data_IF_366852019151
#
_entry.id   IF_366852019151
#
_cell.length_a   1.000
_cell.length_b   1.000
_cell.length_c   1.000
_cell.angle_alpha   90.00
_cell.angle_beta   90.00
_cell.angle_gamma   90.00
#
_symmetry.space_group_name_H-M   'P 1'
#
loop_
_entity.id
_entity.type
_entity.pdbx_description
1 polymer ?
#
# COMPACT_ATOMS: atom_id res chain seq x y z
N UNK A 1 25.71 47.70 -14.22
CA UNK A 1 25.45 45.51 -13.43
C UNK A 1 24.79 46.00 -14.79
N UNK A 2 24.33 44.37 -14.80
CA UNK A 2 23.64 44.15 -16.62
C UNK A 2 22.34 43.33 -16.03
N UNK A 3 21.00 44.29 -16.09
CA UNK A 3 19.49 44.04 -15.46
C UNK A 3 19.41 42.59 -16.01
N UNK A 4 19.65 42.36 -17.42
CA UNK A 4 19.22 41.47 -18.25
C UNK A 4 19.99 40.09 -17.45
N UNK A 5 21.51 39.98 -17.13
CA UNK A 5 22.03 39.01 -16.97
C UNK A 5 21.02 38.14 -15.44
N UNK A 6 20.91 39.70 -14.47
CA UNK A 6 19.76 39.11 -13.39
C UNK A 6 19.08 37.95 -13.48
N UNK A 7 18.01 39.01 -14.48
CA UNK A 7 16.95 38.02 -14.87
C UNK A 7 16.62 37.01 -15.56
N UNK A 8 18.29 36.47 -16.36
CA UNK A 8 18.63 35.12 -16.75
C UNK A 8 18.93 34.25 -15.46
N UNK A 9 19.54 34.63 -14.12
CA UNK A 9 19.81 33.72 -13.47
C UNK A 9 18.63 33.67 -12.18
N UNK A 10 17.49 34.76 -11.85
CA UNK A 10 16.35 34.29 -11.16
C UNK A 10 15.62 33.21 -11.90
N UNK A 11 15.41 33.11 -13.30
CA UNK A 11 14.90 32.36 -14.10
C UNK A 11 15.44 30.91 -13.50
N UNK A 12 16.67 30.33 -13.79
CA UNK A 12 17.90 29.35 -13.87
C UNK A 12 17.31 28.69 -12.70
N UNK A 13 17.31 29.88 -11.42
CA UNK A 13 17.39 29.84 -10.11
C UNK A 13 16.20 29.21 -9.59
N UNK A 14 15.00 29.60 -10.56
CA UNK A 14 13.50 29.20 -10.04
C UNK A 14 13.07 27.71 -10.41
N UNK A 15 13.55 27.78 -11.73
CA UNK A 15 13.92 26.21 -12.39
C UNK A 15 14.53 25.14 -11.93
N UNK A 16 15.49 25.14 -11.04
CA UNK A 16 16.62 24.55 -10.17
C UNK A 16 15.69 24.14 -8.87
N UNK A 17 14.86 25.18 -8.45
CA UNK A 17 14.64 25.21 -7.14
C UNK A 17 13.17 24.05 -6.79
N UNK A 18 12.27 24.06 -8.01
CA UNK A 18 11.08 23.25 -8.19
C UNK A 18 11.52 21.26 -8.55
N UNK A 19 13.02 21.40 -8.71
CA UNK A 19 13.34 19.65 -8.80
C UNK A 19 13.89 19.57 -7.55
N UNK A 20 14.09 20.68 -6.69
CA UNK A 20 14.41 20.28 -4.86
C UNK A 20 13.47 19.77 -4.09
N UNK A 21 12.26 20.10 -4.47
CA UNK A 21 11.21 19.74 -3.36
C UNK A 21 10.15 18.58 -3.87
N UNK A 22 10.63 17.83 -4.73
CA UNK A 22 10.13 16.65 -4.86
C UNK A 22 10.35 15.40 -4.26
N UNK A 23 10.23 15.75 -2.59
CA UNK A 23 11.05 14.67 -1.81
C UNK A 23 10.17 13.26 -2.49
N UNK A 24 10.84 11.94 -2.41
CA UNK A 24 10.74 10.79 -2.43
C UNK A 24 9.70 10.30 -2.06
N UNK A 25 8.47 10.66 -2.46
CA UNK A 25 6.97 9.75 -2.11
C UNK A 25 7.10 9.03 -3.52
N UNK A 26 7.52 7.54 -3.57
CA UNK A 26 6.82 6.28 -3.57
C UNK A 26 6.89 4.94 -3.35
N UNK A 27 6.51 5.13 -2.03
CA UNK A 27 6.27 3.84 -0.92
C UNK A 27 5.04 4.09 -1.45
N UNK A 28 4.60 2.57 -2.03
CA UNK A 28 2.96 1.95 -2.48
C UNK A 28 1.97 2.38 -1.05
N UNK A 29 0.67 2.90 -1.46
CA UNK A 29 0.25 3.88 -0.56
C UNK A 29 -1.04 2.67 -0.19
N UNK A 30 -0.65 1.42 -0.49
CA UNK A 30 -1.51 0.08 0.10
C UNK A 30 -0.37 -0.07 0.51
N UNK A 31 -0.88 -1.61 1.95
CA UNK A 31 -0.18 -2.65 2.65
C UNK A 31 -0.67 -3.77 2.01
N UNK A 32 -0.20 -4.46 1.06
CA UNK A 32 -1.05 -6.16 0.84
C UNK A 32 -0.81 -6.65 2.19
N UNK A 33 -1.93 -7.11 2.37
CA UNK A 33 -2.23 -8.30 3.83
C UNK A 33 -2.43 -9.71 2.83
N UNK A 34 -1.78 -11.00 3.00
CA UNK A 34 -2.32 -12.09 2.71
C UNK A 34 -2.40 -12.59 3.27
N UNK A 35 -4.26 -13.40 3.28
CA UNK A 35 -5.11 -13.92 4.02
C UNK A 35 -4.78 -15.82 3.37
N UNK A 36 -3.91 -16.33 3.73
CA UNK A 36 -3.88 -17.79 3.62
C UNK A 36 -4.44 -18.73 4.16
N UNK A 37 -5.55 -18.97 4.12
CA UNK A 37 -6.88 -19.66 4.68
C UNK A 37 -7.85 -21.10 4.00
N UNK A 38 -6.98 -21.92 4.20
CA UNK A 38 -8.39 -22.91 3.55
C UNK A 38 -9.91 -23.17 3.00
N UNK A 39 -9.90 -22.37 2.25
CA UNK A 39 -11.13 -22.09 1.62
C UNK A 39 -11.77 -23.43 1.04
N UNK A 40 -10.62 -24.46 0.55
CA UNK A 40 -11.23 -25.98 0.40
C UNK A 40 -10.47 -26.64 0.49
N UNK A 41 -10.69 -27.44 0.75
CA UNK A 41 -10.22 -29.23 1.42
C UNK A 41 -11.18 -29.70 3.14
N UNK A 42 -10.55 -30.17 4.22
CA UNK A 42 -11.25 -30.58 5.48
C UNK A 42 -11.05 -29.13 5.99
N UNK A 43 -10.21 -28.23 6.07
CA UNK A 43 -10.37 -26.95 6.72
C UNK A 43 -11.46 -25.85 6.66
N UNK A 44 -12.39 -26.07 5.07
CA UNK A 44 -12.90 -25.25 4.45
C UNK A 44 -13.90 -24.33 5.42
N UNK A 45 -14.81 -24.92 6.17
CA UNK A 45 -15.98 -24.80 7.07
C UNK A 45 -15.11 -23.80 8.49
N UNK A 46 -14.07 -24.27 8.63
CA UNK A 46 -13.56 -23.42 9.98
C UNK A 46 -12.96 -22.30 9.86
N UNK A 47 -12.22 -22.43 8.39
CA UNK A 47 -11.55 -21.09 7.96
C UNK A 47 -12.12 -20.07 6.94
N UNK A 48 -13.12 -20.68 6.41
CA UNK A 48 -14.40 -19.31 5.64
C UNK A 48 -14.42 -18.28 6.32
N UNK A 49 -14.55 -18.78 7.73
CA UNK A 49 -15.30 -17.68 8.66
C UNK A 49 -13.92 -16.89 9.18
N UNK A 50 -12.57 -17.67 9.32
CA UNK A 50 -11.70 -16.70 9.89
C UNK A 50 -11.39 -15.65 8.53
N UNK A 51 -11.07 -16.19 7.43
CA UNK A 51 -11.29 -15.79 6.07
C UNK A 51 -12.11 -14.31 6.37
N UNK A 52 -13.31 -14.10 6.91
CA UNK A 52 -14.55 -13.29 6.93
C UNK A 52 -14.61 -12.29 7.90
N UNK A 53 -14.11 -12.92 8.96
CA UNK A 53 -13.33 -12.25 10.21
C UNK A 53 -12.34 -10.77 9.65
N UNK A 54 -10.92 -12.03 9.00
CA UNK A 54 -9.83 -10.92 8.44
C UNK A 54 -10.65 -9.75 7.16
N UNK A 55 -11.64 -9.69 6.67
CA UNK A 55 -12.08 -9.29 5.71
C UNK A 55 -12.94 -8.17 6.30
N UNK A 56 -13.79 -8.39 7.42
CA UNK A 56 -13.94 -7.26 8.22
C UNK A 56 -13.56 -6.08 8.92
N UNK A 57 -12.23 -6.89 9.27
CA UNK A 57 -11.22 -6.00 10.39
C UNK A 57 -10.77 -5.33 9.68
N UNK A 58 -10.52 -5.84 8.26
CA UNK A 58 -9.23 -4.42 7.43
C UNK A 58 -10.32 -3.74 6.66
N UNK A 59 -11.90 -3.99 6.78
CA UNK A 59 -12.62 -3.23 6.37
C UNK A 59 -12.62 -1.69 6.83
N UNK A 60 -12.64 -2.48 8.40
CA UNK A 60 -13.26 -1.47 8.97
C UNK A 60 -11.69 -0.67 9.80
N UNK A 61 -10.59 -1.07 9.46
CA UNK A 61 -9.18 -0.25 9.24
C UNK A 61 -9.09 0.58 8.45
N UNK A 62 -8.88 0.20 7.39
CA UNK A 62 -9.16 1.25 6.56
C UNK A 62 -10.63 2.51 6.58
N UNK A 63 -11.52 2.22 7.42
CA UNK A 63 -12.24 3.12 8.04
C UNK A 63 -11.74 4.29 8.66
N UNK A 64 -10.87 3.77 9.58
CA UNK A 64 -9.92 4.01 10.51
C UNK A 64 -8.65 5.15 10.21
N UNK A 65 -8.56 5.02 8.97
CA UNK A 65 -7.42 5.98 8.32
C UNK A 65 -6.65 4.61 7.99
N UNK A 66 -6.53 3.45 7.60
CA UNK A 66 -5.25 2.34 7.46
C UNK A 66 -4.57 2.19 8.78
N UNK A 67 -3.60 1.87 8.48
CA UNK A 67 -2.57 2.02 9.02
C UNK A 67 -1.01 2.84 9.02
N UNK A 68 -0.45 3.54 9.65
CA UNK A 68 0.20 4.74 9.60
C UNK A 68 -0.55 5.74 8.52
N UNK A 69 -1.24 5.77 7.99
CA UNK A 69 -1.79 6.48 6.85
C UNK A 69 -2.29 5.60 5.59
N UNK A 70 -1.20 4.40 5.54
CA UNK A 70 -1.35 3.44 4.47
C UNK A 70 -2.60 2.32 4.80
N UNK A 71 -3.20 2.44 3.44
CA UNK A 71 -4.35 1.47 2.94
C UNK A 71 -4.59 0.08 3.33
N UNK A 72 -5.08 -1.06 4.01
CA UNK A 72 -4.57 -2.56 3.46
C UNK A 72 -5.15 -3.10 2.34
N UNK A 73 -4.73 -3.62 1.67
CA UNK A 73 -5.33 -4.18 0.72
C UNK A 73 -5.53 -5.99 0.58
N UNK A 74 -6.53 -6.63 1.16
CA UNK A 74 -6.72 -7.89 1.02
C UNK A 74 -6.12 -9.19 0.24
N UNK A 75 -5.54 -9.39 0.34
CA UNK A 75 -4.94 -10.73 -0.76
C UNK A 75 -5.11 -12.04 -0.52
N UNK A 76 -6.20 -12.61 -1.10
CA UNK A 76 -6.93 -14.24 -1.06
C UNK A 76 -6.13 -15.12 -1.20
N UNK A 77 -5.80 -15.98 -0.52
CA UNK A 77 -5.51 -17.43 -1.07
C UNK A 77 -6.01 -18.75 -0.44
N UNK A 78 -6.25 -19.37 -1.07
CA UNK A 78 -6.68 -20.70 -0.91
C UNK A 78 -5.61 -22.04 -0.98
N UNK A 79 -5.57 -22.71 0.25
CA UNK A 79 -4.03 -23.84 0.12
C UNK A 79 -4.90 -25.14 -0.02
N UNK A 80 -6.29 -24.89 -0.14
CA UNK A 80 -7.09 -26.14 -0.26
C UNK A 80 -6.43 -27.28 0.91
N UNK A 81 -5.79 -26.82 2.43
CA UNK A 81 -5.85 -27.73 3.14
C UNK A 81 -4.65 -28.48 2.92
N UNK A 82 -3.79 -27.93 2.33
CA UNK A 82 -2.44 -28.52 1.82
C UNK A 82 -1.22 -27.68 2.27
N UNK A 83 -0.59 -28.46 3.07
CA UNK A 83 0.75 -27.76 3.61
C UNK A 83 1.50 -26.97 2.73
N UNK A 84 2.00 -27.82 1.59
CA UNK A 84 3.42 -27.40 0.87
C UNK A 84 2.50 -25.83 0.16
N UNK A 85 1.35 -25.84 -0.09
CA UNK A 85 0.76 -24.55 -0.31
C UNK A 85 0.84 -23.37 0.61
N UNK A 86 1.36 -23.67 1.91
CA UNK A 86 1.24 -22.26 2.65
C UNK A 86 2.65 -21.61 2.93
N UNK A 87 3.21 -22.22 2.03
CA UNK A 87 4.84 -21.66 2.37
C UNK A 87 5.82 -22.35 0.98
#
# INVERSE_FOLDING_TARGET
>A
MNFKAQLKGVLLGAMLSSTAFHGAFAADDTIKVGILHSLSGTMAISETTLKDAMLMLIDEQNKKGGVLGKKLEPVVVDPASNWPLFA
#
